data_IF_276694273991
#
_entry.id   IF_276694273991
#
_cell.length_a   1.000
_cell.length_b   1.000
_cell.length_c   1.000
_cell.angle_alpha   90.00
_cell.angle_beta   90.00
_cell.angle_gamma   90.00
#
_symmetry.space_group_name_H-M   'P 1'
#
loop_
_entity.id
_entity.type
_entity.pdbx_description
1 polymer ?
#
# COMPACT_ATOMS: atom_id res chain seq x y z
N UNK A 1 2.02 18.41 -2.30
CA UNK A 1 3.17 17.38 -1.32
C UNK A 1 4.71 17.95 -1.77
N UNK A 2 5.72 17.05 -1.21
CA UNK A 2 6.61 16.78 -1.84
C UNK A 2 7.09 15.42 -1.54
N UNK A 3 7.98 14.47 -2.40
CA UNK A 3 8.40 13.03 -1.61
C UNK A 3 9.60 13.34 -2.32
N UNK A 4 10.66 13.01 -1.43
CA UNK A 4 12.25 12.73 -1.78
C UNK A 4 12.59 11.12 -1.38
N UNK A 5 13.38 10.51 -2.46
CA UNK A 5 13.96 9.48 -2.79
C UNK A 5 15.48 9.64 -2.61
N UNK A 6 15.91 8.51 -2.23
CA UNK A 6 17.60 8.87 -2.25
C UNK A 6 18.14 10.59 -1.67
N UNK A 7 18.56 11.11 -3.55
CA UNK A 7 18.71 12.02 -3.35
C UNK A 7 18.43 12.74 -4.56
N UNK A 8 17.10 12.47 -5.02
CA UNK A 8 16.05 13.11 -6.17
C UNK A 8 15.12 13.58 -5.58
N UNK A 9 14.21 14.85 -5.36
CA UNK A 9 13.16 15.65 -4.97
C UNK A 9 12.56 15.90 -6.21
N UNK A 10 11.11 14.89 -5.34
CA UNK A 10 9.73 15.12 -6.73
C UNK A 10 8.84 16.30 -5.62
N UNK A 11 8.88 17.02 -7.10
CA UNK A 11 7.46 18.62 -6.40
C UNK A 11 6.18 17.79 -7.02
N UNK A 12 5.34 18.64 -6.01
CA UNK A 12 4.02 18.21 -6.35
C UNK A 12 3.07 16.96 -6.15
N UNK A 13 3.84 16.14 -5.57
CA UNK A 13 3.77 14.83 -5.26
C UNK A 13 1.96 15.05 -4.78
N UNK A 14 0.91 14.02 -5.13
CA UNK A 14 -0.11 14.05 -4.91
C UNK A 14 -0.70 12.81 -4.15
N UNK A 15 0.77 12.38 -3.40
CA UNK A 15 -0.15 11.26 -2.75
C UNK A 15 0.46 10.14 -3.40
N UNK A 16 0.63 9.48 -5.16
CA UNK A 16 0.50 8.52 -5.90
C UNK A 16 2.25 8.64 -6.58
N UNK A 17 2.53 7.81 -6.44
CA UNK A 17 3.91 7.20 -7.29
C UNK A 17 4.04 6.04 -8.44
N UNK A 18 4.42 6.02 -9.11
CA UNK A 18 4.56 4.77 -9.90
C UNK A 18 5.84 4.54 -10.66
N UNK A 19 6.16 3.50 -10.21
CA UNK A 19 7.78 3.10 -10.23
C UNK A 19 7.82 1.95 -11.13
N UNK A 20 8.38 1.97 -11.91
CA UNK A 20 8.66 0.93 -13.35
C UNK A 20 10.29 0.96 -13.24
N UNK A 21 10.09 -0.57 -12.54
CA UNK A 21 11.45 -0.85 -12.37
C UNK A 21 12.11 -2.65 -12.50
N UNK A 22 12.84 -2.77 -13.22
CA UNK A 22 12.50 -4.07 -13.91
C UNK A 22 12.45 -5.01 -12.75
N UNK A 23 13.19 -5.16 -11.28
CA UNK A 23 12.87 -6.12 -10.33
C UNK A 23 12.76 -5.43 -8.97
N UNK A 24 11.65 -5.15 -8.99
CA UNK A 24 10.89 -4.45 -7.69
C UNK A 24 11.60 -4.86 -6.27
N UNK A 25 12.23 -6.37 -6.12
CA UNK A 25 12.62 -6.69 -4.85
C UNK A 25 14.26 -6.13 -4.54
N UNK A 26 15.06 -6.50 -5.84
CA UNK A 26 16.15 -6.05 -6.02
C UNK A 26 16.29 -4.25 -5.44
N UNK A 27 15.44 -3.43 -6.36
CA UNK A 27 15.15 -1.97 -5.65
C UNK A 27 14.58 -2.01 -4.31
N UNK A 28 14.17 -2.59 -3.97
CA UNK A 28 13.47 -2.79 -2.42
C UNK A 28 14.43 -2.88 -1.55
N UNK A 29 15.65 -3.66 -1.90
CA UNK A 29 16.68 -4.02 -0.91
C UNK A 29 17.89 -3.10 -1.18
N UNK A 30 18.14 -2.14 -2.47
CA UNK A 30 18.63 -1.24 -2.66
C UNK A 30 18.17 -0.07 -1.70
N UNK A 31 17.43 0.39 -1.76
CA UNK A 31 16.26 1.34 -0.84
C UNK A 31 16.95 1.09 0.54
N UNK A 32 16.58 -0.18 1.28
CA UNK A 32 17.33 -0.68 2.30
C UNK A 32 18.87 -0.29 2.44
N UNK A 33 19.33 -0.61 1.61
CA UNK A 33 20.42 -0.82 2.39
C UNK A 33 21.36 0.75 2.09
N UNK A 34 20.74 1.64 1.67
CA UNK A 34 20.81 3.78 1.27
C UNK A 34 20.45 3.63 2.85
N UNK A 35 19.31 3.34 3.23
CA UNK A 35 19.01 3.67 4.47
C UNK A 35 20.18 3.51 5.72
N UNK A 36 20.63 2.01 5.70
CA UNK A 36 21.87 1.48 6.72
C UNK A 36 22.93 2.16 6.18
N UNK A 37 23.82 2.54 5.00
CA UNK A 37 24.76 3.36 4.85
C UNK A 37 24.61 4.79 4.94
N UNK A 38 23.98 5.17 4.67
CA UNK A 38 24.01 6.79 4.73
C UNK A 38 23.12 7.25 6.38
N UNK A 39 22.25 6.30 7.25
CA UNK A 39 22.18 6.84 8.81
C UNK A 39 21.13 7.47 8.40
N UNK A 40 19.75 7.26 7.11
CA UNK A 40 19.24 8.25 7.02
C UNK A 40 18.11 7.43 6.20
N UNK A 41 16.66 8.14 6.23
CA UNK A 41 15.50 7.61 5.27
C UNK A 41 15.86 7.45 4.58
N UNK A 42 15.18 6.23 3.57
CA UNK A 42 15.01 6.45 1.89
C UNK A 42 14.20 7.16 1.38
N UNK A 43 12.91 7.65 2.39
CA UNK A 43 12.24 8.50 2.04
C UNK A 43 11.77 9.94 2.85
N UNK A 44 11.75 11.06 1.92
CA UNK A 44 11.01 11.90 2.97
C UNK A 44 9.84 12.60 1.96
N UNK A 45 8.78 12.41 3.11
CA UNK A 45 7.40 13.22 2.57
C UNK A 45 6.72 14.00 3.66
N UNK A 46 6.79 15.45 2.77
CA UNK A 46 6.28 16.57 3.28
C UNK A 46 7.22 16.69 4.44
N UNK A 47 8.37 16.98 4.45
CA UNK A 47 9.59 16.95 5.51
C UNK A 47 9.55 15.83 6.56
N UNK A 48 8.93 14.85 6.58
CA UNK A 48 8.61 13.83 7.31
C UNK A 48 9.70 12.55 7.00
N UNK A 49 10.64 12.26 7.42
CA UNK A 49 11.35 11.38 7.39
C UNK A 49 10.21 9.54 7.43
N UNK A 50 10.63 8.80 6.11
CA UNK A 50 9.98 7.51 6.62
C UNK A 50 10.80 6.70 5.86
N UNK A 51 10.86 5.41 7.18
CA UNK A 51 11.82 4.40 6.81
C UNK A 51 11.11 3.16 6.03
N UNK A 52 11.85 2.20 5.01
CA UNK A 52 11.21 1.46 4.85
C UNK A 52 10.52 0.54 5.61
N UNK A 53 11.14 0.35 6.93
CA UNK A 53 10.19 -0.29 8.28
C UNK A 53 8.95 0.40 8.34
N UNK A 54 9.27 1.64 8.21
CA UNK A 54 7.45 1.79 8.53
C UNK A 54 6.74 2.09 7.61
N UNK A 55 6.99 1.69 6.30
CA UNK A 55 6.27 0.75 5.52
C UNK A 55 5.41 0.11 5.34
N UNK A 56 4.29 0.09 4.68
CA UNK A 56 3.56 -1.24 4.69
C UNK A 56 3.61 -1.86 3.02
N UNK A 57 4.29 -3.19 3.36
CA UNK A 57 4.37 -3.85 1.73
C UNK A 57 3.53 -4.71 1.57
N UNK A 58 2.98 -4.07 0.67
CA UNK A 58 1.93 -5.32 0.45
C UNK A 58 2.17 -6.20 -1.22
N UNK A 59 2.12 -7.11 -1.27
CA UNK A 59 2.33 -7.67 -2.32
C UNK A 59 1.37 -9.18 -2.82
N UNK A 60 0.91 -9.94 -4.16
CA UNK A 60 0.17 -10.74 -4.15
C UNK A 60 0.08 -11.96 -3.25
N UNK A 61 1.57 -11.92 -2.39
CA UNK A 61 1.68 -13.21 -1.32
C UNK A 61 1.58 -12.41 -0.26
N UNK A 62 0.90 -11.62 0.26
CA UNK A 62 0.45 -11.01 1.62
C UNK A 62 -0.59 -12.05 1.84
N UNK A 63 -1.16 -11.90 3.15
CA UNK A 63 -1.99 -12.44 3.55
C UNK A 63 -3.06 -12.05 3.90
N UNK A 64 -4.52 -11.90 4.32
CA UNK A 64 -5.21 -11.42 4.96
C UNK A 64 -4.70 -10.52 6.52
N UNK A 65 -4.40 -11.94 7.22
CA UNK A 65 -3.47 -12.02 8.53
C UNK A 65 -1.90 -11.33 8.44
N UNK A 66 -1.75 -10.59 7.77
CA UNK A 66 -0.57 -9.53 7.51
C UNK A 66 -1.14 -8.14 7.45
N UNK A 67 -2.19 -8.00 6.79
CA UNK A 67 -3.10 -6.97 7.08
C UNK A 67 -3.69 -6.16 8.18
N UNK A 68 -4.96 -7.05 8.29
CA UNK A 68 -5.78 -7.18 9.56
C UNK A 68 -5.40 -8.45 10.66
N UNK A 69 -5.22 -7.74 11.85
CA UNK A 69 -5.04 -8.49 13.36
C UNK A 69 -5.54 -8.02 14.47
N UNK A 70 -5.59 -8.46 15.35
CA UNK A 70 -6.38 -8.47 16.56
C UNK A 70 -5.36 -7.66 17.79
N UNK A 71 -4.60 -6.98 16.92
CA UNK A 71 -3.11 -6.13 17.69
C UNK A 71 -3.72 -4.32 18.18
N UNK A 72 -3.90 -3.95 18.88
CA UNK A 72 -4.39 -2.51 19.84
C UNK A 72 -4.13 -1.52 18.44
N UNK A 73 -3.16 -1.69 17.51
CA UNK A 73 -2.57 -0.41 16.44
C UNK A 73 -3.32 -0.80 15.53
N UNK A 74 -3.92 -2.20 14.83
CA UNK A 74 -4.29 -2.19 13.77
C UNK A 74 -5.48 -1.69 13.58
N UNK A 75 -6.02 -0.69 12.42
CA UNK A 75 -7.40 -0.67 12.20
C UNK A 75 -8.56 -1.81 12.20
N UNK A 76 -8.44 -3.12 12.07
CA UNK A 76 -9.32 -4.34 12.42
C UNK A 76 -9.49 -4.04 13.68
N UNK A 77 -8.88 -3.72 14.84
CA UNK A 77 -8.94 -3.88 16.27
C UNK A 77 -9.85 -2.23 16.22
N UNK A 78 -9.95 -1.50 15.57
CA UNK A 78 -10.26 -0.29 15.84
C UNK A 78 -11.63 -0.21 15.55
N UNK A 79 -11.91 -0.99 14.15
CA UNK A 79 -13.32 -1.69 13.82
C UNK A 79 -14.00 -1.82 14.86
N UNK A 80 -13.61 -3.26 14.98
CA UNK A 80 -14.59 -4.52 16.08
C UNK A 80 -14.64 -3.55 17.49
N UNK A 81 -13.93 -2.65 18.15
CA UNK A 81 -14.15 -1.82 19.29
C UNK A 81 -15.39 -0.79 18.73
N UNK A 82 -15.79 -1.11 17.64
CA UNK A 82 -16.91 0.11 17.35
C UNK A 82 -18.29 -0.55 17.09
N UNK A 83 -18.24 -1.62 16.88
CA UNK A 83 -19.19 -2.83 16.38
C UNK A 83 -19.82 -3.16 18.33
N UNK A 84 -21.40 -2.73 18.24
CA UNK A 84 -21.86 -3.11 19.54
C UNK A 84 -22.36 -5.04 19.83
N UNK A 85 -21.37 -5.60 20.15
CA UNK A 85 -21.53 -6.70 20.43
C UNK A 85 -23.17 -7.43 21.87
N UNK A 86 -24.06 -7.72 21.47
CA UNK A 86 -25.05 -8.19 22.30
C UNK A 86 -24.31 -9.25 23.37
N UNK A 87 -23.59 -8.99 24.42
CA UNK A 87 -22.78 -10.13 25.18
C UNK A 87 -23.48 -11.64 25.45
N UNK A 88 -24.70 -11.19 26.11
CA UNK A 88 -25.47 -12.22 25.98
C UNK A 88 -25.96 -13.34 25.28
N UNK A 89 -25.93 -12.72 23.92
CA UNK A 89 -25.96 -13.60 22.68
C UNK A 89 -24.59 -14.67 22.36
N UNK A 90 -23.42 -14.18 22.58
CA UNK A 90 -22.17 -14.56 22.17
C UNK A 90 -21.85 -16.11 23.48
N UNK A 91 -22.18 -15.22 25.08
CA UNK A 91 -21.86 -16.50 26.07
C UNK A 91 -22.76 -16.20 27.10
N UNK A 92 -23.04 -17.99 27.92
CA UNK A 92 -23.88 -17.61 29.13
C UNK A 92 -23.27 -17.75 29.97
N UNK A 93 -22.68 -16.50 30.17
CA UNK A 93 -22.03 -16.21 31.15
C UNK A 93 -22.72 -16.92 32.84
N UNK A 94 -24.00 -16.52 32.97
CA UNK A 94 -24.79 -17.05 33.78
C UNK A 94 -24.51 -18.91 34.48
N UNK A 95 -24.52 -19.74 33.23
CA UNK A 95 -24.31 -21.03 32.89
C UNK A 95 -22.72 -21.30 32.90
N UNK A 96 -22.35 -20.77 32.30
CA UNK A 96 -20.30 -21.23 32.87
C UNK A 96 -19.97 -20.67 33.99
N UNK A 97 -20.10 -19.49 34.87
CA UNK A 97 -19.93 -19.22 36.06
C UNK A 97 -20.23 -20.54 37.43
N UNK A 98 -21.68 -20.48 37.09
CA UNK A 98 -22.55 -21.32 38.06
C UNK A 98 -22.43 -22.76 37.77
N UNK A 99 -22.27 -23.29 36.34
CA UNK A 99 -22.38 -24.96 36.47
C UNK A 99 -20.63 -25.51 36.15
N UNK A 100 -20.04 -24.38 35.22
CA UNK A 100 -18.77 -25.47 35.21
C UNK A 100 -17.81 -24.82 35.86
N UNK A 101 -17.48 -23.07 36.08
CA UNK A 101 -16.22 -22.77 37.01
C UNK A 101 -16.42 -23.62 38.40
N UNK A 102 -17.63 -22.86 39.20
CA UNK A 102 -18.46 -23.36 40.33
C UNK A 102 -17.96 -25.05 40.97
N UNK A 103 -18.25 -26.04 39.32
CA UNK A 103 -18.17 -27.95 39.89
C UNK A 103 -16.31 -27.90 39.59
N UNK A 104 -15.84 -27.04 39.04
CA UNK A 104 -14.10 -27.14 38.52
C UNK A 104 -14.06 -27.02 40.37
N UNK A 105 -13.78 -25.84 40.16
CA UNK A 105 -13.35 -25.07 42.03
C UNK A 105 -13.62 -26.04 42.84
N UNK A 106 -15.33 -26.60 42.87
CA UNK A 106 -15.92 -27.40 43.72
C UNK A 106 -14.81 -28.78 43.65
N UNK A 107 -15.04 -29.59 42.28
CA UNK A 107 -13.46 -30.63 42.52
C UNK A 107 -12.46 -30.31 42.54
N UNK A 108 -11.94 -29.26 42.93
CA UNK A 108 -10.30 -29.16 43.22
C UNK A 108 -10.39 -28.54 44.58
N UNK A 109 -11.16 -28.16 45.28
CA UNK A 109 -11.52 -28.29 46.61
C UNK A 109 -10.77 -26.56 47.04
N UNK A 110 -11.13 -25.80 46.09
CA UNK A 110 -10.01 -24.00 46.28
C UNK A 110 -10.69 -23.37 45.02
N UNK A 111 -10.83 -22.19 45.07
CA UNK A 111 -11.46 -21.25 44.27
C UNK A 111 -10.35 -20.63 43.45
N UNK A 112 -9.56 -21.09 42.18
CA UNK A 112 -8.68 -21.08 41.42
C UNK A 112 -9.02 -20.92 40.39
N UNK A 113 -10.09 -21.38 39.82
CA UNK A 113 -10.57 -20.78 38.32
C UNK A 113 -11.64 -20.07 38.59
N UNK A 114 -11.37 -18.45 37.70
CA UNK A 114 -12.24 -17.94 37.16
C UNK A 114 -12.59 -17.42 35.62
N UNK A 115 -14.01 -17.31 35.03
CA UNK A 115 -14.19 -17.04 34.03
C UNK A 115 -13.10 -15.30 33.65
N UNK A 116 -12.71 -15.67 32.53
CA UNK A 116 -12.51 -14.32 32.14
C UNK A 116 -13.05 -14.30 30.92
N UNK A 117 -14.16 -13.11 30.78
CA UNK A 117 -14.72 -12.28 29.49
C UNK A 117 -14.45 -11.14 29.00
N UNK A 118 -13.17 -11.31 28.75
CA UNK A 118 -11.95 -10.24 28.49
C UNK A 118 -12.47 -10.45 26.72
N UNK A 119 -13.54 -9.56 26.37
CA UNK A 119 -14.48 -9.48 24.76
C UNK A 119 -13.18 -9.73 23.60
N UNK A 120 -11.66 -9.08 23.96
CA UNK A 120 -10.67 -9.36 22.80
C UNK A 120 -10.40 -10.43 22.76
N UNK A 121 -10.30 -11.32 23.48
CA UNK A 121 -9.85 -12.91 23.85
C UNK A 121 -10.62 -13.62 23.38
N UNK A 122 -11.90 -13.24 23.47
CA UNK A 122 -13.35 -14.29 23.00
C UNK A 122 -13.22 -13.87 21.50
N UNK A 123 -13.23 -12.97 21.05
CA UNK A 123 -13.82 -12.74 19.57
C UNK A 123 -12.35 -13.52 18.75
N UNK A 124 -11.21 -12.95 19.28
CA UNK A 124 -9.86 -13.68 19.09
C UNK A 124 -9.84 -15.28 18.66
N UNK A 125 -10.68 -15.97 19.75
CA UNK A 125 -10.91 -16.96 19.87
C UNK A 125 -12.51 -18.11 18.95
N UNK A 126 -13.00 -16.98 18.80
CA UNK A 126 -14.06 -17.48 17.94
C UNK A 126 -14.33 -16.81 16.57
N UNK A 127 -13.72 -15.59 16.44
CA UNK A 127 -13.84 -15.32 14.71
C UNK A 127 -12.11 -15.48 14.62
N UNK A 128 -11.51 -16.24 13.28
CA UNK A 128 -10.62 -16.63 13.02
C UNK A 128 -10.21 -15.69 11.34
N UNK A 129 -9.20 -14.89 11.50
CA UNK A 129 -8.91 -14.45 10.70
C UNK A 129 -8.37 -15.13 9.39
N UNK A 130 -8.71 -15.28 8.09
CA UNK A 130 -8.14 -16.14 7.00
C UNK A 130 -6.28 -16.33 6.93
N UNK A 131 -5.62 -17.03 6.54
CA UNK A 131 -4.14 -16.84 6.42
C UNK A 131 -4.16 -17.67 4.52
N UNK A 132 -5.37 -17.04 4.01
CA UNK A 132 -5.43 -16.99 2.61
C UNK A 132 -4.26 -16.29 1.81
N UNK A 133 -4.11 -15.90 0.59
CA UNK A 133 -3.25 -15.15 0.38
C UNK A 133 -4.71 -13.54 -0.05
N UNK A 134 -4.21 -12.27 0.00
CA UNK A 134 -5.47 -11.59 -0.33
C UNK A 134 -5.62 -11.30 -1.93
N UNK A 135 -7.00 -10.99 -2.34
CA UNK A 135 -7.33 -10.67 -3.52
C UNK A 135 -7.05 -9.16 -3.88
N UNK A 136 -7.51 -8.79 -5.11
CA UNK A 136 -6.95 -7.76 -5.76
C UNK A 136 -7.60 -6.52 -5.11
N UNK A 137 -9.49 -6.84 -5.25
CA UNK A 137 -10.43 -6.24 -4.52
C UNK A 137 -10.23 -6.00 -3.30
N UNK A 138 -9.81 -6.30 -2.50
CA UNK A 138 -8.81 -6.49 -0.81
C UNK A 138 -8.74 -5.38 -1.02
N UNK A 139 -7.86 -5.42 -1.47
CA UNK A 139 -6.65 -3.84 -1.56
C UNK A 139 -7.56 -2.72 -1.48
N UNK A 140 -8.12 -2.66 -2.54
CA UNK A 140 -8.85 -1.19 -2.42
C UNK A 140 -9.72 -1.02 -1.35
N UNK A 141 -10.51 -2.33 -0.95
CA UNK A 141 -11.18 -2.23 0.34
C UNK A 141 -10.35 -1.84 1.63
N UNK A 142 -9.35 -2.40 1.52
CA UNK A 142 -8.40 -2.10 2.86
C UNK A 142 -7.78 -0.63 2.70
N UNK A 143 -7.45 -0.09 1.91
CA UNK A 143 -7.15 1.22 1.73
C UNK A 143 -8.53 1.94 1.84
N UNK A 144 -9.69 1.63 1.38
CA UNK A 144 -10.63 2.79 2.09
C UNK A 144 -10.84 2.54 2.95
N UNK A 145 -10.37 1.81 3.93
CA UNK A 145 -10.82 1.20 5.57
C UNK A 145 -9.60 2.25 6.42
N UNK A 146 -8.54 1.93 5.57
CA UNK A 146 -7.37 3.14 5.95
C UNK A 146 -8.00 4.98 5.87
N UNK A 147 -8.46 5.08 4.89
CA UNK A 147 -8.97 6.47 4.55
C UNK A 147 -10.05 6.72 5.50
N UNK A 148 -10.93 6.25 6.01
CA UNK A 148 -12.05 6.02 7.07
C UNK A 148 -11.16 6.37 8.35
N UNK A 149 -10.32 5.52 8.97
CA UNK A 149 -9.48 6.14 10.27
C UNK A 149 -8.42 6.80 10.19
N UNK A 150 -8.62 7.93 9.19
CA UNK A 150 -7.47 9.07 8.92
C UNK A 150 -5.85 8.42 9.01
N UNK A 151 -5.88 7.15 8.95
CA UNK A 151 -4.44 6.91 9.37
C UNK A 151 -3.45 6.93 8.52
N UNK A 152 -2.49 8.08 7.82
CA UNK A 152 -1.87 8.53 7.40
C UNK A 152 -0.87 7.12 7.42
N UNK A 153 -0.96 6.23 6.35
CA UNK A 153 0.68 5.59 6.08
C UNK A 153 1.63 4.95 4.83
N UNK A 154 2.57 5.07 4.65
CA UNK A 154 2.82 5.16 3.35
C UNK A 154 2.72 3.05 3.03
N UNK A 155 2.51 2.98 1.69
CA UNK A 155 2.07 1.90 1.80
C UNK A 155 2.72 1.75 -0.35
N UNK A 156 3.62 0.51 0.14
CA UNK A 156 4.47 0.26 -0.73
C UNK A 156 3.87 -1.25 -1.83
N UNK A 157 2.71 -0.83 -2.76
CA UNK A 157 2.07 -2.09 -3.92
C UNK A 157 3.28 -2.15 -4.71
N UNK A 158 3.15 -3.74 -4.64
CA UNK A 158 4.32 -4.20 -5.45
C UNK A 158 3.87 -5.49 -5.80
N UNK A 159 4.19 -5.45 -7.18
CA UNK A 159 3.95 -6.99 -8.17
C UNK A 159 2.42 -7.07 -8.85
N UNK A 160 1.52 -6.31 -8.32
CA UNK A 160 0.54 -6.31 -8.70
C UNK A 160 0.31 -5.97 -10.33
N UNK A 161 -0.71 -7.30 -11.19
CA UNK A 161 -1.16 -6.85 -12.11
C UNK A 161 -2.10 -6.05 -12.22
N UNK A 162 -2.56 -5.20 -12.94
CA UNK A 162 -4.07 -4.74 -13.62
C UNK A 162 -4.61 -3.51 -12.45
N UNK A 163 -3.53 -2.82 -12.03
CA UNK A 163 -3.78 -2.08 -10.69
C UNK A 163 -5.06 -0.92 -11.07
N UNK A 164 -6.20 -0.62 -10.69
CA UNK A 164 -6.99 0.36 -10.78
C UNK A 164 -6.60 1.67 -10.93
N UNK A 165 -5.25 2.17 -11.44
CA UNK A 165 -5.22 3.57 -11.01
C UNK A 165 -5.75 4.74 -10.47
N UNK A 166 -7.35 4.93 -11.30
CA UNK A 166 -8.32 5.66 -10.85
C UNK A 166 -9.04 5.34 -9.35
N UNK A 167 -9.12 4.60 -8.91
CA UNK A 167 -9.39 3.79 -8.19
C UNK A 167 -8.38 4.57 -7.01
N UNK A 168 -7.52 4.18 -7.25
CA UNK A 168 -6.57 4.15 -5.85
C UNK A 168 -6.01 5.78 -5.84
N UNK A 169 -6.12 6.61 -7.20
CA UNK A 169 -5.54 8.10 -6.61
C UNK A 169 -6.69 8.53 -6.07
N UNK A 170 -7.89 8.08 -5.78
CA UNK A 170 -9.19 9.16 -5.05
C UNK A 170 -8.70 8.68 -3.15
N UNK A 171 -7.51 7.54 -3.40
CA UNK A 171 -7.44 7.18 -1.74
C UNK A 171 -5.97 8.15 -1.11
N UNK A 172 -5.54 8.69 -1.87
CA UNK A 172 -4.51 9.80 -1.61
C UNK A 172 -4.07 10.71 -0.91
N UNK A 173 -5.43 11.10 -0.52
CA UNK A 173 -5.66 12.40 0.34
C UNK A 173 -4.79 11.74 1.68
N UNK A 174 -5.17 10.47 1.95
CA UNK A 174 -5.25 9.99 3.32
C UNK A 174 -3.59 8.89 3.50
N UNK A 175 -3.04 8.91 2.14
CA UNK A 175 -2.33 7.32 2.52
C UNK A 175 -1.28 7.97 1.07
N UNK A 176 -0.24 7.79 1.12
CA UNK A 176 1.22 7.82 0.36
C UNK A 176 1.17 6.49 -0.48
N UNK A 177 0.51 6.46 -1.65
CA UNK A 177 0.55 4.92 -2.29
C UNK A 177 1.95 5.11 -3.46
N UNK A 178 2.72 4.23 -3.10
CA UNK A 178 3.76 3.80 -3.89
C UNK A 178 3.67 2.40 -4.92
N UNK A 179 3.85 2.70 -6.03
CA UNK A 179 3.42 1.65 -7.00
C UNK A 179 4.68 1.09 -7.36
N UNK A 180 4.84 -0.15 -7.08
CA UNK A 180 6.48 -0.28 -8.10
C UNK A 180 6.32 -1.98 -8.80
N UNK A 181 6.38 -2.10 -9.92
CA UNK A 181 6.67 -2.94 -11.07
C UNK A 181 7.30 -3.01 -12.15
N UNK A 182 7.38 -4.21 -12.46
CA UNK A 182 8.07 -4.22 -13.76
C UNK A 182 6.71 -3.68 -15.05
N UNK A 183 7.45 -2.87 -15.84
CA UNK A 183 6.63 -2.42 -16.64
C UNK A 183 5.05 -1.60 -16.72
N UNK A 184 5.23 -0.90 -15.38
CA UNK A 184 3.86 -0.05 -14.71
C UNK A 184 3.86 1.08 -15.82
N UNK A 185 4.30 1.31 -16.99
CA UNK A 185 4.50 2.27 -18.61
C UNK A 185 2.88 1.77 -18.88
N UNK A 186 2.66 0.64 -19.46
CA UNK A 186 1.29 -0.01 -19.81
C UNK A 186 0.55 0.42 -19.02
N UNK A 187 0.14 0.48 -17.63
CA UNK A 187 -1.22 0.35 -16.66
C UNK A 187 -1.43 2.15 -17.08
N UNK A 188 -0.34 2.78 -17.88
CA UNK A 188 -0.72 4.41 -18.17
C UNK A 188 -1.37 4.34 -19.81
N UNK A 189 -1.62 3.24 -20.39
CA UNK A 189 -2.27 3.45 -21.63
C UNK A 189 -3.40 4.16 -22.13
N UNK A 190 -4.63 3.72 -20.77
CA UNK A 190 -5.35 4.92 -20.81
C UNK A 190 -5.72 5.89 -19.70
N UNK A 191 -4.62 6.04 -19.44
CA UNK A 191 -4.35 7.31 -18.08
C UNK A 191 -3.56 7.99 -18.00
N UNK A 192 -3.76 8.33 -19.24
CA UNK A 192 -2.50 9.89 -19.47
C UNK A 192 -2.43 10.72 -18.20
N UNK A 193 -3.69 10.91 -17.64
CA UNK A 193 -3.29 12.27 -16.75
C UNK A 193 -2.29 11.19 -15.48
N UNK A 194 -1.89 10.07 -15.56
CA UNK A 194 -0.75 9.67 -14.42
C UNK A 194 0.32 9.90 -14.71
N UNK A 195 0.76 9.87 -16.02
CA UNK A 195 2.30 10.72 -16.28
C UNK A 195 3.01 11.33 -15.75
N UNK A 196 2.70 12.18 -14.52
CA UNK A 196 3.23 12.39 -14.09
C UNK A 196 3.89 11.87 -12.94
N UNK A 197 2.97 11.53 -12.01
CA UNK A 197 3.13 10.07 -11.26
C UNK A 197 4.14 9.55 -11.53
N UNK A 198 4.70 8.98 -13.28
CA UNK A 198 5.19 7.83 -13.58
C UNK A 198 6.84 8.33 -13.04
N UNK A 199 8.07 7.53 -12.42
CA UNK A 199 9.10 7.23 -12.29
C UNK A 199 9.65 5.63 -13.38
N UNK A 200 11.01 6.52 -14.09
CA UNK A 200 11.61 4.69 -14.33
C UNK A 200 12.56 4.81 -13.87
N UNK A 201 13.17 3.74 -13.34
CA UNK A 201 14.59 3.61 -12.29
C UNK A 201 15.46 2.60 -13.29
N UNK A 202 16.36 3.25 -13.48
CA UNK A 202 17.61 2.39 -14.59
C UNK A 202 18.30 1.14 -14.24
N UNK A 203 19.15 0.00 -14.88
CA UNK A 203 19.48 -0.86 -14.86
C UNK A 203 20.02 -1.48 -13.80
N UNK A 204 21.40 -0.43 -13.12
CA UNK A 204 21.54 -0.12 -11.53
C UNK A 204 21.02 0.32 -10.58
N UNK A 205 20.04 0.27 -10.86
CA UNK A 205 19.22 1.28 -9.99
C UNK A 205 19.37 2.30 -8.78
N UNK A 206 20.29 3.35 -9.79
CA UNK A 206 20.51 3.88 -9.01
C UNK A 206 20.09 5.41 -9.33
N UNK A 207 19.67 5.45 -10.51
CA UNK A 207 19.45 6.70 -11.38
C UNK A 207 17.67 6.19 -11.30
N UNK A 208 17.46 7.87 -10.93
CA UNK A 208 15.29 7.56 -11.54
C UNK A 208 15.20 8.97 -12.28
N UNK A 209 14.71 8.34 -13.88
CA UNK A 209 13.76 9.24 -14.28
C UNK A 209 12.26 9.42 -13.92
N UNK A 210 11.98 10.80 -13.79
CA UNK A 210 10.79 11.40 -13.81
C UNK A 210 10.31 11.90 -14.81
N UNK A 211 8.90 12.15 -15.23
CA UNK A 211 8.44 13.04 -15.86
C UNK A 211 8.01 14.22 -14.99
N UNK A 212 8.92 15.66 -14.99
CA UNK A 212 8.89 16.38 -14.14
C UNK A 212 7.94 17.40 -14.17
N UNK A 213 6.99 17.82 -15.00
CA UNK A 213 5.48 18.01 -15.69
C UNK A 213 4.70 17.87 -16.98
N UNK A 214 3.54 18.00 -17.14
CA UNK A 214 2.95 17.39 -18.41
C UNK A 214 2.96 17.75 -19.40
N UNK A 215 3.64 19.41 -19.87
CA UNK A 215 3.51 20.53 -20.87
C UNK A 215 4.56 19.90 -21.64
N UNK A 216 5.83 19.90 -20.67
CA UNK A 216 7.01 19.71 -21.27
C UNK A 216 7.04 17.83 -21.89
N UNK A 217 6.54 16.95 -21.14
CA UNK A 217 6.05 15.75 -22.05
C UNK A 217 5.49 15.53 -23.10
N UNK A 218 4.61 16.41 -22.79
CA UNK A 218 3.31 16.80 -23.92
C UNK A 218 4.58 17.42 -25.49
N UNK A 219 5.33 18.34 -25.23
CA UNK A 219 6.34 18.73 -26.26
C UNK A 219 7.14 17.44 -26.97
N UNK A 220 7.81 17.10 -25.82
CA UNK A 220 8.81 15.67 -26.35
C UNK A 220 7.59 14.45 -26.88
N UNK A 221 6.71 13.71 -26.51
CA UNK A 221 5.86 13.21 -27.52
C UNK A 221 5.14 13.78 -28.65
N UNK A 222 5.14 15.22 -28.99
CA UNK A 222 4.57 15.62 -30.34
C UNK A 222 6.11 15.36 -30.95
N UNK A 223 7.22 15.89 -30.58
CA UNK A 223 8.53 15.88 -31.51
C UNK A 223 8.76 14.25 -31.42
N UNK A 224 8.72 13.48 -30.84
CA UNK A 224 9.04 11.93 -31.22
C UNK A 224 7.90 11.08 -32.07
N UNK A 225 6.68 11.37 -31.79
CA UNK A 225 5.65 10.96 -32.99
C UNK A 225 5.71 12.06 -34.00
N UNK A 226 5.76 13.06 -33.92
CA UNK A 226 5.60 13.55 -35.02
C UNK A 226 4.25 14.66 -35.69
N UNK A 227 3.41 14.00 -34.32
CA UNK A 227 2.27 14.74 -34.02
C UNK A 227 1.40 15.63 -33.04
N UNK A 228 0.64 16.41 -33.13
CA UNK A 228 0.10 17.10 -32.11
C UNK A 228 -0.30 16.38 -31.02
N UNK A 229 -0.18 16.82 -29.70
CA UNK A 229 -0.83 15.74 -28.33
C UNK A 229 -2.02 16.64 -28.59
N UNK A 230 -3.30 16.44 -28.54
CA UNK A 230 -4.67 16.24 -27.99
C UNK A 230 -5.23 15.03 -27.37
N UNK A 231 -6.67 15.31 -27.16
CA UNK A 231 -7.28 14.16 -26.92
C UNK A 231 -7.57 13.37 -27.09
N UNK A 232 -7.63 13.04 -28.41
CA UNK A 232 -7.50 11.67 -29.16
C UNK A 232 -6.17 11.39 -29.34
N UNK A 233 -4.91 11.77 -29.35
CA UNK A 233 -3.71 11.00 -28.88
C UNK A 233 -4.07 10.69 -27.53
N UNK A 234 -4.27 11.25 -26.69
CA UNK A 234 -4.33 11.48 -24.99
C UNK A 234 -5.38 9.72 -25.18
N UNK A 235 -6.58 9.31 -25.61
CA UNK A 235 -7.22 8.07 -25.32
C UNK A 235 -6.86 7.10 -26.27
N UNK A 236 -5.97 7.28 -27.51
CA UNK A 236 -5.83 6.16 -28.39
C UNK A 236 -4.16 5.81 -28.23
N UNK A 237 -3.45 6.09 -27.18
CA UNK A 237 -2.45 5.84 -27.45
C UNK A 237 -2.12 4.15 -26.98
N UNK A 238 -1.32 3.87 -27.66
CA UNK A 238 -1.46 2.18 -27.92
C UNK A 238 0.32 1.99 -26.96
N UNK A 239 0.03 0.37 -26.84
CA UNK A 239 1.07 -0.50 -26.03
C UNK A 239 2.80 -0.07 -27.46
N UNK A 240 2.60 0.02 -28.50
CA UNK A 240 3.45 0.19 -28.89
C UNK A 240 3.89 1.59 -29.11
N UNK A 241 3.67 2.74 -28.44
CA UNK A 241 3.96 4.24 -28.43
C UNK A 241 4.56 4.09 -27.11
N UNK A 242 3.73 3.61 -26.14
CA UNK A 242 4.34 3.20 -24.52
C UNK A 242 5.84 2.67 -24.65
N UNK A 243 5.92 1.75 -25.69
CA UNK A 243 7.13 1.38 -25.76
C UNK A 243 8.37 1.75 -26.12
N UNK A 244 7.77 3.38 -27.00
CA UNK A 244 8.96 4.02 -28.17
C UNK A 244 9.20 4.96 -27.12
N UNK A 245 8.14 6.04 -25.85
CA UNK A 245 8.52 6.53 -24.77
C UNK A 245 9.11 5.71 -23.64
N UNK A 246 8.94 4.78 -23.25
CA UNK A 246 9.95 4.55 -22.35
C UNK A 246 11.38 4.28 -22.65
N UNK A 247 11.75 3.61 -24.06
CA UNK A 247 13.14 3.69 -24.91
C UNK A 247 13.61 4.94 -24.79
N UNK A 248 12.84 6.05 -24.95
CA UNK A 248 13.07 7.69 -25.16
C UNK A 248 13.60 8.01 -23.94
N UNK A 249 13.24 7.59 -23.02
CA UNK A 249 13.14 8.17 -21.28
C UNK A 249 14.41 7.82 -21.02
N UNK A 250 14.61 6.33 -21.31
CA UNK A 250 15.55 6.19 -20.83
C UNK A 250 17.50 6.43 -21.48
N UNK A 251 17.08 7.28 -22.68
CA UNK A 251 18.16 7.97 -23.18
C UNK A 251 18.62 8.90 -22.43
N UNK A 252 17.91 9.91 -21.50
CA UNK A 252 18.03 10.55 -20.55
C UNK A 252 18.51 9.93 -19.39
N UNK A 253 18.89 8.94 -19.40
CA UNK A 253 19.85 8.20 -17.98
C UNK A 253 21.21 8.45 -18.56
N UNK A 254 22.07 9.33 -18.19
CA UNK A 254 23.55 9.79 -18.39
C UNK A 254 24.03 10.43 -17.40
#
# INVERSE_FOLDING_TARGET
MKIKIHNQEIENFNGLLLIDVKNTSEYLKRLYMYEKQHETSVFEINNVNVDISDCLIITPFSKYSDLISYTAKNVFTKLLGNINFEHDKILNEEYLDKEVVAKLNETLGRDIISLDTSYSKILKSIIKISEDYIDHEFIYSYLELLHWSKEIKTIILKDFDNIDLKRLSNLTQTTNLIIMKNDIIYDLEKHFEFFETYCLIDHDYENMIKIDNMPSFEYLLEDIFKVMVDEEFKTTMSFHQLEIIKKELKKHIN
#
